data_IF_747483758036
#
_entry.id   IF_747483758036
#
_cell.length_a   1.000
_cell.length_b   1.000
_cell.length_c   1.000
_cell.angle_alpha   90.00
_cell.angle_beta   90.00
_cell.angle_gamma   90.00
#
_symmetry.space_group_name_H-M   'P 1'
#
loop_
_entity.id
_entity.type
_entity.pdbx_description
1 polymer ?
#
# COMPACT_ATOMS: atom_id res chain seq x y z
N UNK A 1 -33.09 4.62 7.36
CA UNK A 1 -31.85 4.93 7.88
C UNK A 1 -31.04 4.10 6.63
N UNK A 2 -30.29 4.69 6.03
CA UNK A 2 -28.97 4.17 5.03
C UNK A 2 -27.79 3.70 6.29
N UNK A 3 -26.76 2.57 6.20
CA UNK A 3 -26.27 2.39 6.72
C UNK A 3 -24.90 3.28 6.25
N UNK A 4 -23.93 3.92 7.11
CA UNK A 4 -22.64 4.21 6.08
C UNK A 4 -21.88 3.22 5.23
N UNK A 5 -21.23 3.76 4.54
CA UNK A 5 -20.23 2.95 3.50
C UNK A 5 -19.17 2.47 4.18
N UNK A 6 -19.02 0.70 4.76
CA UNK A 6 -17.38 0.37 5.11
C UNK A 6 -16.25 1.53 4.54
N UNK A 7 -15.98 1.95 5.15
CA UNK A 7 -14.57 2.70 5.61
C UNK A 7 -12.95 1.64 5.30
N UNK A 8 -12.73 2.16 4.40
CA UNK A 8 -11.06 1.86 3.84
C UNK A 8 -10.31 2.14 4.75
N UNK A 9 -9.80 1.74 5.83
CA UNK A 9 -8.08 1.69 6.64
C UNK A 9 -7.10 1.99 5.90
N UNK A 10 -6.10 2.89 5.56
CA UNK A 10 -4.59 2.54 4.81
C UNK A 10 -4.05 3.70 5.71
N UNK A 11 -2.66 2.10 5.63
CA UNK A 11 -1.32 2.47 6.25
C UNK A 11 -0.13 3.29 4.95
N UNK A 12 -0.22 4.20 5.37
CA UNK A 12 1.04 4.77 4.22
C UNK A 12 2.47 4.39 4.91
N UNK A 13 3.36 4.30 4.38
CA UNK A 13 4.68 3.30 4.30
C UNK A 13 5.87 4.02 3.38
N UNK A 14 6.33 5.15 3.64
CA UNK A 14 7.75 5.56 2.90
C UNK A 14 8.49 6.26 3.80
N UNK A 15 9.85 6.42 3.44
CA UNK A 15 10.65 6.92 4.25
C UNK A 15 10.96 8.96 3.97
N UNK A 16 9.97 8.72 2.72
CA UNK A 16 10.28 10.13 2.05
C UNK A 16 8.61 10.82 2.43
N UNK A 17 9.08 12.07 3.15
CA UNK A 17 7.71 12.93 3.39
C UNK A 17 6.42 13.24 2.36
N UNK A 18 7.41 13.77 1.35
CA UNK A 18 7.15 14.08 -0.06
C UNK A 18 5.98 13.36 -0.53
N UNK A 19 6.18 11.94 -0.42
CA UNK A 19 5.05 11.07 -0.71
C UNK A 19 4.58 10.85 -0.03
N UNK A 20 4.28 10.82 1.22
CA UNK A 20 3.46 10.45 2.45
C UNK A 20 2.46 11.83 2.15
N UNK A 21 2.62 12.67 1.69
CA UNK A 21 2.01 14.19 1.82
C UNK A 21 0.71 13.68 0.64
N UNK A 22 1.45 13.17 -0.66
CA UNK A 22 0.77 13.65 -1.57
C UNK A 22 -0.20 12.33 -1.46
N UNK A 23 -0.31 11.56 -1.33
CA UNK A 23 -0.92 10.19 -0.84
C UNK A 23 -1.49 10.73 0.17
N UNK A 24 -1.95 10.82 1.14
CA UNK A 24 -2.99 11.20 1.90
C UNK A 24 -3.54 12.80 1.17
N UNK A 25 -3.22 13.62 0.61
CA UNK A 25 -4.28 14.66 0.00
C UNK A 25 -4.67 13.50 -1.27
N UNK A 26 -4.13 12.49 -1.69
CA UNK A 26 -5.43 11.43 -2.76
C UNK A 26 -6.25 11.06 -2.10
N UNK A 27 -6.24 10.47 -0.70
CA UNK A 27 -6.92 10.02 -0.13
C UNK A 27 -7.93 10.43 0.75
N UNK A 28 -8.04 11.69 0.93
CA UNK A 28 -9.00 12.87 0.84
C UNK A 28 -9.93 13.06 -0.13
N UNK A 29 -9.48 12.75 -1.35
CA UNK A 29 -10.30 12.93 -2.53
C UNK A 29 -11.39 11.44 -2.84
N UNK A 30 -11.01 10.42 -1.97
CA UNK A 30 -11.52 9.06 -2.20
C UNK A 30 -12.65 9.07 -0.67
N UNK A 31 -13.89 8.89 -0.80
CA UNK A 31 -15.10 9.42 -0.07
C UNK A 31 -14.87 7.99 1.19
N UNK A 32 -14.83 6.43 0.62
CA UNK A 32 -14.84 5.68 1.04
C UNK A 32 -13.58 4.69 1.84
N UNK A 33 -11.80 5.90 1.81
CA UNK A 33 -10.84 5.00 2.47
C UNK A 33 -10.40 6.52 3.45
N UNK A 34 -9.70 6.06 4.22
CA UNK A 34 -9.60 6.70 5.43
C UNK A 34 -7.96 6.29 5.87
N UNK A 35 -7.14 7.63 6.30
CA UNK A 35 -5.62 7.40 6.50
C UNK A 35 -5.47 6.24 7.98
N UNK A 36 -4.94 5.36 8.16
CA UNK A 36 -4.76 4.90 9.45
C UNK A 36 -4.08 5.23 10.41
N UNK A 37 -2.59 5.39 9.81
CA UNK A 37 -1.90 6.01 10.22
C UNK A 37 -0.66 6.38 9.14
N UNK A 38 1.06 6.32 9.33
CA UNK A 38 2.13 6.26 8.55
C UNK A 38 3.15 5.75 9.33
N UNK A 39 3.72 5.46 8.55
CA UNK A 39 5.41 4.78 8.89
C UNK A 39 6.59 5.24 7.99
N UNK A 40 7.33 4.88 8.55
CA UNK A 40 8.67 5.75 8.22
C UNK A 40 9.53 4.73 7.65
N UNK A 41 9.41 3.53 7.69
CA UNK A 41 10.34 2.18 7.96
C UNK A 41 9.38 0.75 7.63
N UNK A 42 10.67 -0.02 7.66
CA UNK A 42 9.42 -1.55 7.37
C UNK A 42 9.23 -2.54 8.55
N UNK A 43 10.23 -1.90 9.65
CA UNK A 43 10.04 -2.67 11.15
C UNK A 43 8.45 -1.74 11.86
N UNK A 44 8.29 -0.22 11.45
CA UNK A 44 7.74 0.49 12.19
C UNK A 44 6.25 0.38 11.55
N UNK A 45 6.07 -0.31 9.94
CA UNK A 45 4.94 -0.59 9.32
C UNK A 45 4.65 -1.62 9.98
N UNK A 46 5.44 -2.76 10.07
CA UNK A 46 5.11 -4.15 11.10
C UNK A 46 4.35 -4.11 12.18
N UNK A 47 4.83 -3.23 13.00
CA UNK A 47 4.12 -2.50 14.08
C UNK A 47 2.85 -2.28 14.12
N UNK A 48 2.79 -1.21 13.18
CA UNK A 48 1.47 -0.03 13.06
C UNK A 48 0.49 -1.31 12.37
N UNK A 49 0.79 -1.96 11.40
CA UNK A 49 -0.37 -3.40 11.22
C UNK A 49 -0.61 -4.08 12.30
N UNK A 50 0.14 -4.46 13.15
CA UNK A 50 -0.35 -5.28 14.15
C UNK A 50 -1.43 -4.15 15.47
N UNK A 51 -1.34 -3.17 14.99
CA UNK A 51 -1.91 -2.21 16.16
C UNK A 51 -2.99 -1.53 15.67
N UNK A 52 -2.97 -1.01 14.21
CA UNK A 52 -4.52 -0.57 13.68
C UNK A 52 -5.08 -1.22 12.78
N UNK A 53 -4.63 -2.54 12.40
CA UNK A 53 -5.00 -3.11 11.11
C UNK A 53 -5.47 -2.41 10.14
N UNK A 54 -5.26 -2.42 9.33
CA UNK A 54 -5.36 -1.45 7.69
C UNK A 54 -5.53 -2.68 6.72
N UNK A 55 -6.93 -2.31 6.55
CA UNK A 55 -7.77 -2.60 5.11
C UNK A 55 -6.48 -3.01 3.92
N UNK A 56 -5.88 -1.96 3.97
CA UNK A 56 -4.50 -1.55 3.18
C UNK A 56 -3.50 -0.93 3.41
N UNK A 57 -2.28 -1.33 2.68
CA UNK A 57 -1.04 -0.78 2.96
C UNK A 57 -0.70 -0.27 1.77
N UNK A 58 -0.15 0.98 1.69
CA UNK A 58 0.58 1.61 0.49
C UNK A 58 2.26 1.74 0.78
N UNK A 59 3.35 1.00 0.32
CA UNK A 59 4.75 0.08 0.72
C UNK A 59 5.40 0.69 -0.43
N UNK A 60 6.22 1.46 0.05
CA UNK A 60 7.24 1.87 -0.56
C UNK A 60 8.22 0.77 -0.51
N UNK A 61 9.27 0.58 -1.58
CA UNK A 61 9.96 -0.73 -1.80
C UNK A 61 11.43 -0.60 -1.30
N UNK A 62 11.55 1.05 -1.62
CA UNK A 62 13.37 1.10 -1.26
C UNK A 62 13.23 1.75 0.07
N UNK A 63 13.60 1.58 1.19
CA UNK A 63 13.75 2.17 2.29
C UNK A 63 14.92 1.40 3.33
N UNK A 64 15.79 2.27 3.84
CA UNK A 64 16.56 2.22 4.68
C UNK A 64 16.21 0.67 5.35
N UNK A 65 17.18 -0.10 6.29
CA UNK A 65 16.79 -1.24 6.96
C UNK A 65 16.33 -2.60 6.75
N UNK A 66 14.81 -2.07 5.89
CA UNK A 66 14.20 -3.31 5.81
C UNK A 66 13.38 -2.75 4.18
N UNK A 67 13.83 -3.59 3.18
CA UNK A 67 13.06 -2.73 1.67
C UNK A 67 11.25 -3.12 2.21
N UNK A 68 10.40 -2.63 1.43
CA UNK A 68 9.27 -3.19 1.23
C UNK A 68 8.30 -4.38 0.83
N UNK A 69 9.66 -5.14 0.32
CA UNK A 69 9.28 -6.73 -0.37
C UNK A 69 9.31 -7.05 0.79
N UNK A 70 10.56 -7.32 1.73
CA UNK A 70 10.42 -7.73 2.51
C UNK A 70 8.92 -7.75 3.99
N UNK A 71 9.07 -6.52 4.28
CA UNK A 71 8.30 -5.91 5.10
C UNK A 71 6.68 -6.22 4.90
N UNK A 72 6.34 -6.26 3.16
CA UNK A 72 5.16 -6.92 2.71
C UNK A 72 5.09 -8.44 3.26
N UNK A 73 6.14 -9.46 2.72
CA UNK A 73 6.11 -10.78 3.17
C UNK A 73 5.62 -11.26 4.83
N UNK A 74 6.58 -9.96 5.85
CA UNK A 74 5.93 -10.74 6.94
C UNK A 74 4.50 -9.94 7.23
N UNK A 75 4.00 -8.89 6.65
CA UNK A 75 3.00 -8.09 7.09
C UNK A 75 1.91 -9.45 6.32
N UNK A 76 1.93 -9.98 5.49
CA UNK A 76 1.03 -11.02 5.00
C UNK A 76 1.00 -12.01 5.32
N UNK A 77 2.48 -12.60 5.82
CA UNK A 77 2.12 -13.80 6.63
C UNK A 77 1.50 -13.88 7.27
N UNK A 78 1.43 -12.74 8.38
CA UNK A 78 0.74 -12.35 10.07
C UNK A 78 -0.46 -12.25 9.78
N UNK A 79 -0.99 -11.46 8.74
CA UNK A 79 -2.30 -10.79 8.29
C UNK A 79 -2.64 -11.32 6.87
N UNK A 80 -3.11 -12.20 6.24
CA UNK A 80 -3.75 -12.36 5.60
C UNK A 80 -4.62 -11.88 4.65
N UNK A 81 -5.26 -11.17 5.27
CA UNK A 81 -6.63 -10.53 4.72
C UNK A 81 -6.09 -9.12 4.78
N UNK A 82 -4.59 -8.59 5.47
CA UNK A 82 -4.24 -7.12 5.00
C UNK A 82 -3.95 -7.17 3.40
N UNK A 83 -4.42 -5.93 2.59
CA UNK A 83 -3.92 -6.04 0.87
C UNK A 83 -2.74 -4.74 0.89
N UNK A 84 -1.52 -4.94 0.53
CA UNK A 84 -0.59 -4.91 0.11
C UNK A 84 -0.42 -3.99 -1.35
N UNK A 85 -0.29 -2.65 -1.52
CA UNK A 85 0.02 -2.27 -3.00
C UNK A 85 1.72 -1.76 -2.77
N UNK A 86 2.49 -2.06 -3.66
CA UNK A 86 3.99 -1.97 -3.91
C UNK A 86 4.28 -0.59 -4.25
N UNK A 87 4.39 0.32 -4.18
CA UNK A 87 5.43 1.71 -4.59
C UNK A 87 6.32 2.03 -4.84
N UNK A 88 6.64 2.60 -6.37
CA UNK A 88 8.35 3.08 -5.89
C UNK A 88 8.50 3.55 -7.37
N UNK A 89 9.49 4.65 -7.60
CA UNK A 89 9.57 4.98 -8.41
C UNK A 89 10.38 3.95 -9.85
N UNK A 90 10.53 2.84 -9.65
CA UNK A 90 10.93 1.70 -10.67
C UNK A 90 10.29 1.73 -11.57
N UNK A 91 10.59 1.74 -12.73
CA UNK A 91 9.73 1.09 -14.02
C UNK A 91 9.05 -0.49 -13.73
N UNK A 92 8.10 -0.47 -14.61
CA UNK A 92 7.50 -2.32 -14.25
C UNK A 92 8.19 -3.41 -14.77
N UNK A 93 9.34 -2.29 -15.69
CA UNK A 93 10.58 -3.88 -16.28
C UNK A 93 11.15 -3.74 -15.19
N UNK A 94 11.84 -2.83 -14.61
CA UNK A 94 12.87 -2.82 -13.54
C UNK A 94 12.24 -2.95 -12.16
N UNK A 95 11.44 -3.90 -11.99
CA UNK A 95 11.38 -4.25 -10.76
C UNK A 95 11.88 -5.14 -10.13
N UNK A 96 11.97 -5.35 -8.42
CA UNK A 96 12.87 -6.49 -8.07
C UNK A 96 12.39 -7.73 -8.11
N UNK A 97 12.77 -9.08 -8.37
CA UNK A 97 12.45 -10.04 -8.35
C UNK A 97 11.45 -10.68 -7.75
N UNK A 98 11.35 -9.92 -6.07
CA UNK A 98 10.65 -10.87 -5.39
C UNK A 98 9.20 -10.09 -5.36
N UNK A 99 9.16 -8.96 -5.97
CA UNK A 99 8.10 -8.48 -5.96
C UNK A 99 6.59 -9.39 -6.45
N UNK A 100 6.46 -9.52 -7.03
CA UNK A 100 5.57 -10.05 -7.47
C UNK A 100 5.23 -11.55 -6.38
N UNK A 101 5.93 -12.32 -6.03
CA UNK A 101 5.54 -13.33 -5.00
C UNK A 101 5.98 -12.77 -3.58
N UNK A 102 5.53 -11.52 -3.74
CA UNK A 102 5.87 -10.94 -2.08
C UNK A 102 4.58 -11.50 -1.40
N UNK A 103 3.29 -11.17 -1.45
CA UNK A 103 2.29 -11.39 -1.30
C UNK A 103 1.47 -10.06 -1.79
N UNK A 104 2.06 -8.84 -2.34
CA UNK A 104 1.40 -7.56 -2.59
C UNK A 104 0.56 -7.99 -3.70
N UNK A 105 -0.60 -7.64 -3.60
CA UNK A 105 -1.50 -7.46 -4.67
C UNK A 105 -1.47 -6.53 -5.94
N UNK A 106 -0.29 -5.56 -5.93
CA UNK A 106 -0.40 -4.66 -7.34
C UNK A 106 1.13 -4.12 -6.39
N UNK A 107 1.34 -3.51 -7.65
CA UNK A 107 2.69 -2.23 -8.04
C UNK A 107 1.98 -1.32 -8.77
N UNK A 108 2.30 0.12 -7.89
CA UNK A 108 2.17 1.42 -8.53
C UNK A 108 3.16 2.07 -8.75
N UNK A 109 3.66 2.49 -9.78
CA UNK A 109 4.40 3.37 -10.17
C UNK A 109 4.06 5.13 -9.52
N UNK A 110 4.84 5.29 -8.67
CA UNK A 110 4.95 6.60 -8.03
C UNK A 110 4.47 7.71 -9.08
N UNK A 111 4.48 7.52 -9.75
CA UNK A 111 4.40 9.29 -11.10
C UNK A 111 3.01 8.45 -11.40
N UNK A 112 2.50 7.40 -11.41
CA UNK A 112 0.43 7.31 -12.14
C UNK A 112 -0.01 7.34 -10.99
N UNK A 113 0.92 7.36 -9.17
CA UNK A 113 -0.26 7.26 -8.21
C UNK A 113 -1.07 8.48 -8.18
N UNK A 114 -2.39 7.74 -8.10
CA UNK A 114 -3.56 9.07 -7.83
C UNK A 114 -4.87 8.72 -7.66
N UNK A 115 -5.52 9.04 -7.28
CA UNK A 115 -7.67 8.92 -6.76
C UNK A 115 -7.56 7.68 -7.68
N UNK A 116 -7.67 7.77 -9.21
CA UNK A 116 -8.28 7.22 -10.60
C UNK A 116 -7.35 5.58 -10.17
N UNK A 117 -5.90 5.54 -10.45
CA UNK A 117 -5.22 4.37 -10.23
C UNK A 117 -5.18 3.70 -8.68
N UNK A 118 -5.37 4.62 -7.85
CA UNK A 118 -5.29 3.28 -6.40
C UNK A 118 -7.08 2.98 -6.36
N UNK A 119 -8.38 3.57 -6.84
CA UNK A 119 -9.45 2.88 -6.77
C UNK A 119 -9.39 1.68 -7.72
N UNK A 120 -9.35 1.58 -8.81
CA UNK A 120 -9.19 0.90 -10.05
C UNK A 120 -8.16 -0.43 -9.33
N UNK A 121 -7.03 -0.36 -8.64
CA UNK A 121 -6.32 -1.51 -8.42
C UNK A 121 -6.90 -2.31 -6.85
N UNK A 122 -7.56 -1.45 -6.28
CA UNK A 122 -8.73 -1.60 -5.11
C UNK A 122 -9.65 -2.43 -5.74
N UNK A 123 -10.13 -2.10 -6.55
CA UNK A 123 -11.73 -2.49 -7.30
C UNK A 123 -11.37 -4.07 -7.61
N UNK A 124 -9.94 -4.09 -8.48
CA UNK A 124 -9.60 -5.52 -9.22
C UNK A 124 -8.50 -6.23 -8.16
N UNK A 125 -8.85 -6.28 -6.85
CA UNK A 125 -7.75 -6.66 -6.27
C UNK A 125 -7.59 -7.97 -6.12
N UNK A 126 -9.05 -8.87 -6.08
CA UNK A 126 -9.17 -10.25 -6.18
C UNK A 126 -9.04 -10.58 -7.25
N UNK A 127 -9.50 -10.29 -8.40
CA UNK A 127 -9.60 -10.32 -9.85
C UNK A 127 -8.12 -10.63 -10.49
N UNK A 128 -6.75 -9.75 -10.32
CA UNK A 128 -5.73 -9.82 -10.95
C UNK A 128 -4.77 -10.22 -9.85
N UNK A 129 -3.87 -11.59 -10.28
CA UNK A 129 -3.28 -11.68 -9.57
C UNK A 129 -2.00 -10.22 -8.97
N UNK A 130 -1.16 -9.80 -9.92
CA UNK A 130 -0.52 -9.18 -9.61
C UNK A 130 -0.68 -7.92 -10.75
N UNK A 131 -1.09 -6.78 -10.08
CA UNK A 131 -1.79 -5.92 -11.22
C UNK A 131 0.04 -4.54 -11.20
N UNK A 132 -0.26 -4.07 -12.25
CA UNK A 132 0.90 -3.17 -11.88
C UNK A 132 0.10 -1.74 -13.10
N UNK A 133 0.77 -0.91 -12.66
CA UNK A 133 0.15 0.36 -12.98
C UNK A 133 1.61 1.61 -12.72
#
# INVERSE_FOLDING_TARGET
MTSPLPVLTVLIVDDQAPFRFAAKAVLRRLPSFELAGEAKSGPEAITLVDEVHPALVLMDINMPEMNGIEATRRIVEAHPDVVVFLCSTHDVTDLPPGAPTSGARAYINKERFGADALRQLWDNRTTTPFATL
#
